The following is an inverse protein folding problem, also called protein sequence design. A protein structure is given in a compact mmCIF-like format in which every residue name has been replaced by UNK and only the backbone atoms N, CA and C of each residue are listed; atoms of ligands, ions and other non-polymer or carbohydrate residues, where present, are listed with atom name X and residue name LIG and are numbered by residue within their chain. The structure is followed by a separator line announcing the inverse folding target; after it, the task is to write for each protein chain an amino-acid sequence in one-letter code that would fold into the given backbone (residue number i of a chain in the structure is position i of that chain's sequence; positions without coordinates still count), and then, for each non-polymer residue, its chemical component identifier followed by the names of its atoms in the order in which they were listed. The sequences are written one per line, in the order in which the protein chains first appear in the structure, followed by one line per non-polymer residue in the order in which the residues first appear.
data_IF_261005204780
#
_entry.id   IF_261005204780
#
_cell.length_a   1.000
_cell.length_b   1.000
_cell.length_c   1.000
_cell.angle_alpha   90.00
_cell.angle_beta   90.00
_cell.angle_gamma   90.00
#
_symmetry.space_group_name_H-M   'P 1'
#
loop_
_entity.id
_entity.type
_entity.pdbx_description
1 polymer ?
2 polymer ?
3 non-polymer ?
4 water ?
#
# COMPACT_ATOMS: atom_id res chain seq x y z
N UNK A 3 -4.72 -22.23 -24.91
CA UNK A 3 -4.17 -21.73 -23.66
C UNK A 3 -3.61 -22.87 -22.82
N UNK A 4 -2.50 -22.61 -22.14
CA UNK A 4 -1.82 -23.62 -21.33
C UNK A 4 -1.60 -23.08 -19.92
N UNK A 5 -1.43 -23.98 -18.92
CA UNK A 5 -1.24 -23.49 -17.55
C UNK A 5 0.07 -22.74 -17.34
N UNK A 6 0.03 -21.71 -16.51
CA UNK A 6 1.21 -20.95 -16.16
C UNK A 6 0.84 -19.50 -15.86
N UNK A 7 1.84 -18.61 -15.99
CA UNK A 7 1.60 -17.18 -15.84
C UNK A 7 2.12 -16.45 -17.07
N UNK A 8 1.38 -15.45 -17.51
CA UNK A 8 1.67 -14.77 -18.77
C UNK A 8 1.64 -13.25 -18.62
N UNK A 9 2.68 -12.60 -19.09
CA UNK A 9 2.79 -11.14 -19.03
C UNK A 9 2.72 -10.55 -20.43
N UNK A 10 1.76 -9.66 -20.64
CA UNK A 10 1.44 -9.14 -21.98
C UNK A 10 1.11 -7.65 -21.95
N UNK A 11 0.74 -7.12 -23.12
CA UNK A 11 0.27 -5.74 -23.20
C UNK A 11 -0.75 -5.61 -24.34
N UNK A 12 -1.23 -4.39 -24.57
CA UNK A 12 -2.18 -4.13 -25.65
C UNK A 12 -1.49 -3.42 -26.81
N UNK A 13 -0.16 -3.30 -26.71
CA UNK A 13 0.67 -2.65 -27.74
C UNK A 13 0.22 -1.21 -28.01
N UNK A 14 -0.26 -0.53 -26.98
CA UNK A 14 -0.66 0.86 -27.09
C UNK A 14 -1.87 1.10 -27.99
N UNK A 15 -2.57 0.03 -28.36
CA UNK A 15 -3.65 0.11 -29.32
C UNK A 15 -5.03 -0.09 -28.73
N UNK A 16 -5.37 0.70 -27.71
CA UNK A 16 -6.70 0.65 -27.12
C UNK A 16 -7.26 2.06 -26.92
N UNK A 17 -6.44 2.96 -26.40
CA UNK A 17 -6.85 4.34 -26.19
C UNK A 17 -6.12 5.29 -27.11
N UNK A 18 -6.69 6.48 -27.33
CA UNK A 18 -6.16 7.42 -28.31
C UNK A 18 -4.74 7.87 -27.99
N UNK A 19 -4.43 7.97 -26.71
CA UNK A 19 -3.12 8.43 -26.25
C UNK A 19 -1.99 7.47 -26.65
N UNK A 20 -2.36 6.25 -27.06
CA UNK A 20 -1.39 5.26 -27.45
C UNK A 20 -0.56 4.77 -26.28
N UNK A 21 -1.13 4.91 -25.09
CA UNK A 21 -0.46 4.45 -23.87
C UNK A 21 -0.47 2.93 -23.78
N UNK A 22 0.69 2.34 -23.53
CA UNK A 22 0.77 0.89 -23.46
C UNK A 22 0.28 0.38 -22.09
N UNK A 23 -0.79 -0.42 -22.13
CA UNK A 23 -1.41 -0.97 -20.93
C UNK A 23 -0.94 -2.40 -20.68
N UNK A 24 -0.22 -2.61 -19.60
CA UNK A 24 0.33 -3.93 -19.31
C UNK A 24 -0.60 -4.81 -18.46
N UNK A 25 -0.48 -6.12 -18.65
CA UNK A 25 -1.28 -7.08 -17.86
C UNK A 25 -0.55 -8.38 -17.54
N UNK A 26 -1.09 -9.12 -16.57
CA UNK A 26 -0.56 -10.42 -16.16
C UNK A 26 -1.73 -11.37 -15.98
N UNK A 27 -1.54 -12.65 -16.29
CA UNK A 27 -2.65 -13.60 -16.19
C UNK A 27 -2.13 -14.93 -15.66
N UNK A 28 -2.76 -15.44 -14.61
CA UNK A 28 -2.48 -16.77 -14.10
C UNK A 28 -3.59 -17.73 -14.54
N UNK A 29 -3.19 -18.73 -15.32
CA UNK A 29 -4.09 -19.76 -15.86
C UNK A 29 -3.75 -21.13 -15.28
N UNK A 30 -4.69 -21.74 -14.54
CA UNK A 30 -4.45 -23.03 -13.93
C UNK A 30 -4.86 -24.17 -14.87
N UNK A 31 -4.46 -25.38 -14.54
CA UNK A 31 -4.99 -26.54 -15.26
C UNK A 31 -6.49 -26.64 -15.04
N UNK A 32 -6.93 -26.50 -13.79
CA UNK A 32 -8.36 -26.32 -13.52
C UNK A 32 -8.59 -25.29 -12.41
N UNK A 33 -9.72 -24.60 -12.49
CA UNK A 33 -10.02 -23.58 -11.50
C UNK A 33 -10.09 -22.19 -12.12
N UNK A 34 -10.39 -21.20 -11.27
CA UNK A 34 -10.59 -19.83 -11.73
C UNK A 34 -9.32 -19.14 -12.23
N UNK A 35 -9.47 -18.34 -13.28
CA UNK A 35 -8.40 -17.48 -13.75
C UNK A 35 -8.18 -16.31 -12.78
N UNK A 36 -6.95 -15.80 -12.76
CA UNK A 36 -6.66 -14.57 -11.99
C UNK A 36 -5.89 -13.62 -12.88
N UNK A 37 -6.41 -12.41 -13.07
CA UNK A 37 -5.81 -11.44 -13.99
C UNK A 37 -5.46 -10.16 -13.23
N UNK A 38 -4.32 -9.56 -13.53
CA UNK A 38 -4.00 -8.20 -13.07
C UNK A 38 -3.80 -7.29 -14.30
N UNK A 39 -4.18 -6.02 -14.21
CA UNK A 39 -4.05 -5.13 -15.38
C UNK A 39 -4.01 -3.68 -14.97
N UNK A 40 -3.27 -2.89 -15.75
CA UNK A 40 -3.25 -1.43 -15.55
C UNK A 40 -4.36 -0.71 -16.32
N UNK A 41 -4.80 0.44 -15.83
CA UNK A 41 -5.72 1.28 -16.62
C UNK A 41 -4.93 2.51 -17.10
N UNK A 42 -5.54 3.39 -17.93
CA UNK A 42 -4.73 4.50 -18.45
C UNK A 42 -4.22 5.50 -17.41
N UNK A 43 -4.83 5.53 -16.21
CA UNK A 43 -4.34 6.38 -15.13
C UNK A 43 -3.22 5.73 -14.31
N UNK A 44 -2.80 4.53 -14.71
CA UNK A 44 -1.77 3.73 -14.06
C UNK A 44 -2.22 3.12 -12.72
N UNK A 45 -3.53 3.06 -12.48
CA UNK A 45 -4.02 2.30 -11.34
C UNK A 45 -4.07 0.82 -11.71
N UNK A 46 -4.02 -0.06 -10.69
CA UNK A 46 -3.93 -1.51 -10.93
C UNK A 46 -5.21 -2.21 -10.49
N UNK A 47 -5.67 -3.14 -11.32
CA UNK A 47 -6.92 -3.86 -11.07
C UNK A 47 -6.74 -5.36 -11.16
N UNK A 48 -7.64 -6.05 -10.48
CA UNK A 48 -7.67 -7.50 -10.48
C UNK A 48 -9.00 -7.99 -11.07
N UNK A 49 -8.94 -9.07 -11.87
CA UNK A 49 -10.15 -9.73 -12.35
C UNK A 49 -10.09 -11.16 -11.88
N UNK A 50 -11.13 -11.55 -11.16
CA UNK A 50 -11.26 -12.90 -10.65
C UNK A 50 -12.25 -13.64 -11.51
N UNK A 51 -11.81 -14.77 -12.06
CA UNK A 51 -12.69 -15.65 -12.82
C UNK A 51 -13.27 -14.93 -14.05
N UNK A 52 -12.49 -14.01 -14.61
CA UNK A 52 -12.84 -13.26 -15.82
C UNK A 52 -14.01 -12.27 -15.70
N UNK A 53 -14.38 -11.88 -14.48
CA UNK A 53 -15.49 -10.93 -14.31
C UNK A 53 -14.99 -9.47 -14.25
N UNK A 54 -15.89 -8.55 -13.91
CA UNK A 54 -15.53 -7.12 -13.88
C UNK A 54 -14.36 -6.83 -12.94
N UNK A 55 -13.59 -5.80 -13.24
CA UNK A 55 -12.35 -5.56 -12.51
C UNK A 55 -12.59 -4.82 -11.19
N UNK A 56 -11.69 -5.08 -10.23
CA UNK A 56 -11.72 -4.48 -8.89
C UNK A 56 -10.33 -3.90 -8.60
N UNK A 57 -10.26 -2.78 -7.86
CA UNK A 57 -8.93 -2.29 -7.45
C UNK A 57 -8.07 -3.41 -6.86
N UNK A 58 -6.85 -3.57 -7.36
CA UNK A 58 -6.08 -4.79 -7.07
C UNK A 58 -5.77 -5.00 -5.57
N UNK A 59 -5.68 -3.91 -4.83
CA UNK A 59 -5.36 -4.03 -3.42
C UNK A 59 -6.40 -4.79 -2.61
N UNK A 60 -7.61 -4.92 -3.16
CA UNK A 60 -8.67 -5.70 -2.51
C UNK A 60 -8.19 -7.14 -2.27
N UNK A 61 -7.45 -7.72 -3.23
CA UNK A 61 -7.12 -9.14 -3.00
C UNK A 61 -6.11 -9.24 -1.87
N UNK A 62 -5.27 -8.20 -1.71
CA UNK A 62 -4.27 -8.25 -0.65
C UNK A 62 -4.98 -8.01 0.68
N UNK A 63 -6.05 -7.19 0.67
CA UNK A 63 -6.73 -6.99 1.93
C UNK A 63 -7.39 -8.29 2.32
N UNK A 64 -7.79 -9.09 1.33
CA UNK A 64 -8.55 -10.28 1.65
C UNK A 64 -7.59 -11.31 2.27
N UNK A 65 -6.31 -11.14 1.93
CA UNK A 65 -5.24 -12.00 2.43
C UNK A 65 -4.59 -11.42 3.69
N UNK A 66 -5.32 -10.52 4.35
CA UNK A 66 -5.01 -10.02 5.70
C UNK A 66 -3.87 -8.99 5.74
N UNK A 67 -3.62 -8.28 4.64
CA UNK A 67 -2.70 -7.13 4.70
C UNK A 67 -3.42 -5.82 5.00
N UNK A 68 -2.91 -5.07 5.98
CA UNK A 68 -3.34 -3.69 6.21
C UNK A 68 -2.81 -2.73 5.16
N UNK A 69 -3.31 -1.49 5.15
CA UNK A 69 -2.85 -0.47 4.20
C UNK A 69 -1.36 -0.26 4.38
N UNK A 70 -0.94 -0.09 5.64
CA UNK A 70 0.49 0.01 5.96
C UNK A 70 1.32 -1.17 5.42
N UNK A 71 0.81 -2.40 5.61
CA UNK A 71 1.56 -3.58 5.17
C UNK A 71 1.64 -3.69 3.64
N UNK A 72 0.57 -3.27 2.98
CA UNK A 72 0.58 -3.22 1.50
C UNK A 72 1.68 -2.24 1.03
N UNK A 73 1.70 -1.07 1.67
CA UNK A 73 2.72 -0.10 1.29
C UNK A 73 4.13 -0.67 1.57
N UNK A 74 4.28 -1.43 2.66
CA UNK A 74 5.58 -2.06 2.97
C UNK A 74 6.01 -3.02 1.86
N UNK A 75 5.02 -3.70 1.27
CA UNK A 75 5.36 -4.66 0.20
C UNK A 75 5.88 -3.97 -1.03
N UNK A 76 5.31 -2.82 -1.37
CA UNK A 76 5.62 -2.24 -2.68
C UNK A 76 6.52 -0.98 -2.73
N UNK A 77 6.93 -0.46 -1.59
CA UNK A 77 7.75 0.76 -1.58
C UNK A 77 8.87 0.73 -0.56
N UNK A 78 10.04 1.28 -0.94
CA UNK A 78 11.05 1.61 0.05
C UNK A 78 10.63 2.90 0.76
N UNK A 79 11.29 3.20 1.87
CA UNK A 79 10.91 4.32 2.75
C UNK A 79 11.97 5.41 2.84
N UNK A 80 11.50 6.65 2.92
CA UNK A 80 12.36 7.80 3.14
C UNK A 80 11.97 8.33 4.51
N UNK A 81 12.92 8.35 5.44
CA UNK A 81 12.64 8.76 6.80
C UNK A 81 13.03 10.22 7.02
N UNK A 82 12.13 11.01 7.58
CA UNK A 82 12.44 12.36 8.03
C UNK A 82 12.50 12.39 9.56
N UNK A 83 13.40 13.20 10.11
CA UNK A 83 13.50 13.39 11.55
C UNK A 83 13.34 14.85 11.88
N UNK A 84 12.71 15.14 13.01
CA UNK A 84 12.65 16.51 13.48
C UNK A 84 13.64 16.67 14.64
N UNK A 85 14.58 17.60 14.48
CA UNK A 85 15.65 17.76 15.47
C UNK A 85 16.28 19.15 15.39
N UNK A 86 16.52 19.75 16.57
CA UNK A 86 17.06 21.11 16.68
C UNK A 86 16.15 22.11 15.98
N UNK A 87 14.84 21.86 16.08
CA UNK A 87 13.83 22.62 15.34
C UNK A 87 14.18 22.74 13.86
N UNK A 88 14.67 21.65 13.30
CA UNK A 88 14.98 21.56 11.88
C UNK A 88 14.50 20.22 11.30
N UNK A 89 14.11 20.24 10.03
CA UNK A 89 13.71 19.03 9.33
C UNK A 89 14.93 18.38 8.69
N UNK A 90 15.23 17.16 9.10
CA UNK A 90 16.33 16.38 8.56
C UNK A 90 15.79 15.18 7.77
N UNK A 91 16.58 14.70 6.82
CA UNK A 91 16.22 13.53 6.03
C UNK A 91 17.33 12.49 6.09
N UNK A 92 16.97 11.24 6.36
CA UNK A 92 17.90 10.14 6.28
C UNK A 92 18.23 9.92 4.81
N UNK A 93 19.52 9.98 4.48
CA UNK A 93 19.95 9.93 3.09
C UNK A 93 20.53 8.58 2.70
N UNK A 94 19.95 8.01 1.63
CA UNK A 94 20.58 6.94 0.88
C UNK A 94 20.99 7.60 -0.41
N UNK A 95 22.30 7.92 -0.55
CA UNK A 95 22.73 8.75 -1.67
C UNK A 95 22.34 8.22 -3.06
N UNK A 96 22.35 6.90 -3.26
CA UNK A 96 21.97 6.34 -4.56
C UNK A 96 20.57 6.77 -5.02
N UNK A 97 19.69 7.08 -4.07
CA UNK A 97 18.34 7.54 -4.40
C UNK A 97 18.31 8.91 -5.10
N UNK A 98 19.44 9.62 -5.09
CA UNK A 98 19.51 10.94 -5.70
C UNK A 98 19.78 10.87 -7.20
N UNK A 99 20.12 9.69 -7.69
CA UNK A 99 20.50 9.51 -9.09
C UNK A 99 19.46 10.05 -10.07
N UNK A 100 19.91 10.88 -11.00
CA UNK A 100 19.05 11.40 -12.05
C UNK A 100 18.27 12.63 -11.65
N UNK A 101 18.39 13.05 -10.39
CA UNK A 101 17.65 14.20 -9.91
C UNK A 101 18.51 15.46 -9.89
N UNK A 102 17.85 16.62 -9.97
CA UNK A 102 18.53 17.90 -9.85
C UNK A 102 18.18 18.54 -8.51
N UNK A 103 19.20 18.88 -7.74
CA UNK A 103 19.00 19.41 -6.39
C UNK A 103 18.09 20.63 -6.38
N UNK A 104 17.17 20.67 -5.42
CA UNK A 104 16.27 21.81 -5.27
C UNK A 104 16.69 22.63 -4.06
N UNK A 105 17.74 22.15 -3.39
CA UNK A 105 18.35 22.88 -2.28
C UNK A 105 19.78 22.40 -2.09
N UNK A 106 20.58 23.19 -1.38
CA UNK A 106 21.97 22.83 -1.13
C UNK A 106 22.07 21.51 -0.38
N UNK A 107 22.59 20.50 -1.05
CA UNK A 107 22.90 19.26 -0.37
C UNK A 107 24.22 19.44 0.35
N UNK A 108 24.13 19.60 1.67
CA UNK A 108 25.29 19.89 2.50
C UNK A 108 25.30 19.03 3.77
N UNK A 109 26.49 18.75 4.28
CA UNK A 109 26.65 18.03 5.52
C UNK A 109 28.05 18.27 6.08
N UNK A 110 28.16 18.25 7.41
CA UNK A 110 29.44 18.40 8.09
C UNK A 110 30.21 19.65 7.65
N UNK A 111 29.48 20.75 7.45
CA UNK A 111 30.10 22.01 7.06
C UNK A 111 30.28 22.15 5.57
N UNK A 112 30.40 21.01 4.89
CA UNK A 112 30.66 20.98 3.46
C UNK A 112 29.38 20.99 2.63
N UNK A 113 29.39 21.71 1.52
CA UNK A 113 28.30 21.67 0.55
C UNK A 113 28.66 20.72 -0.58
N UNK A 114 27.91 19.62 -0.71
CA UNK A 114 28.21 18.64 -1.74
C UNK A 114 27.60 19.02 -3.09
N UNK A 115 26.34 19.47 -3.10
CA UNK A 115 25.76 19.91 -4.38
C UNK A 115 24.97 21.20 -4.23
N UNK A 116 25.11 22.10 -5.21
CA UNK A 116 24.43 23.39 -5.17
C UNK A 116 22.99 23.27 -5.64
N UNK A 117 22.15 24.20 -5.18
CA UNK A 117 20.71 24.21 -5.43
C UNK A 117 20.32 24.20 -6.92
N UNK A 118 21.29 24.39 -7.81
CA UNK A 118 21.00 24.37 -9.23
C UNK A 118 21.52 23.14 -9.95
N UNK A 119 22.62 22.59 -9.47
CA UNK A 119 23.35 21.56 -10.20
C UNK A 119 22.63 20.21 -10.27
N UNK A 120 22.99 19.43 -11.28
CA UNK A 120 22.48 18.07 -11.44
C UNK A 120 23.37 17.10 -10.66
N UNK A 121 22.74 16.20 -9.92
CA UNK A 121 23.47 15.29 -9.04
C UNK A 121 24.20 14.20 -9.83
N UNK A 122 25.51 14.10 -9.61
CA UNK A 122 26.38 13.21 -10.38
C UNK A 122 26.69 11.92 -9.64
N UNK A 123 27.14 10.90 -10.38
CA UNK A 123 27.60 9.66 -9.77
C UNK A 123 28.81 9.92 -8.90
N UNK A 124 29.55 10.99 -9.22
CA UNK A 124 30.70 11.42 -8.41
C UNK A 124 30.23 12.01 -7.08
N UNK A 125 29.21 12.85 -7.15
CA UNK A 125 28.56 13.38 -5.96
C UNK A 125 28.14 12.25 -5.06
N UNK A 126 27.49 11.25 -5.66
CA UNK A 126 26.98 10.12 -4.91
C UNK A 126 28.14 9.33 -4.29
N UNK A 127 29.21 9.13 -5.06
CA UNK A 127 30.40 8.45 -4.52
C UNK A 127 30.99 9.18 -3.32
N UNK A 128 31.11 10.51 -3.40
CA UNK A 128 31.71 11.26 -2.31
C UNK A 128 30.81 11.20 -1.08
N UNK A 129 29.50 11.31 -1.31
CA UNK A 129 28.52 11.23 -0.23
C UNK A 129 28.57 9.87 0.47
N UNK A 130 28.73 8.81 -0.30
CA UNK A 130 28.83 7.48 0.25
C UNK A 130 30.13 7.31 1.03
N UNK A 131 31.23 7.82 0.48
CA UNK A 131 32.53 7.66 1.13
C UNK A 131 32.60 8.42 2.45
N UNK A 132 32.03 9.62 2.48
CA UNK A 132 31.98 10.42 3.70
C UNK A 132 30.91 9.93 4.68
N UNK A 133 30.19 8.87 4.30
CA UNK A 133 29.14 8.29 5.14
C UNK A 133 28.11 9.33 5.56
N UNK A 134 27.70 10.17 4.62
CA UNK A 134 26.64 11.12 4.88
C UNK A 134 25.31 10.37 4.89
N UNK A 135 24.63 10.38 6.03
CA UNK A 135 23.40 9.60 6.15
C UNK A 135 22.23 10.45 6.63
N UNK A 136 22.47 11.76 6.77
CA UNK A 136 21.48 12.66 7.33
C UNK A 136 21.74 14.09 6.84
N UNK A 137 20.76 14.70 6.19
CA UNK A 137 20.94 16.08 5.73
C UNK A 137 19.74 16.96 6.08
N UNK A 138 19.98 18.23 6.39
CA UNK A 138 18.88 19.16 6.63
C UNK A 138 18.15 19.46 5.33
N UNK A 139 16.82 19.56 5.40
CA UNK A 139 16.02 19.95 4.24
C UNK A 139 15.02 21.04 4.63
N UNK A 140 14.57 21.83 3.65
CA UNK A 140 13.53 22.83 3.92
C UNK A 140 12.20 22.16 4.25
N UNK A 141 11.39 22.80 5.10
CA UNK A 141 10.10 22.21 5.48
C UNK A 141 9.23 21.98 4.24
N UNK A 142 9.34 22.89 3.28
CA UNK A 142 8.53 22.83 2.07
C UNK A 142 8.71 21.50 1.34
N UNK A 143 9.88 20.89 1.50
CA UNK A 143 10.18 19.63 0.81
C UNK A 143 9.31 18.46 1.29
N UNK A 144 8.71 18.60 2.47
CA UNK A 144 7.86 17.53 3.00
C UNK A 144 6.53 17.45 2.25
N UNK A 145 6.14 18.54 1.58
CA UNK A 145 4.85 18.61 0.92
C UNK A 145 4.76 17.67 -0.27
N UNK A 146 3.64 16.95 -0.37
CA UNK A 146 3.43 16.06 -1.48
C UNK A 146 3.96 14.66 -1.22
N UNK A 147 4.83 14.53 -0.23
CA UNK A 147 5.32 13.22 0.17
C UNK A 147 4.15 12.44 0.73
N UNK A 148 4.19 11.11 0.62
CA UNK A 148 3.08 10.26 1.10
C UNK A 148 3.47 9.51 2.37
N UNK A 149 2.70 9.67 3.45
CA UNK A 149 3.07 9.04 4.71
C UNK A 149 2.87 7.52 4.61
N UNK A 150 3.80 6.75 5.14
CA UNK A 150 3.82 5.29 4.89
C UNK A 150 3.10 4.49 5.96
N UNK A 151 2.70 5.16 7.04
CA UNK A 151 2.10 4.42 8.14
C UNK A 151 1.11 5.27 8.91
N UNK A 152 0.30 4.59 9.71
CA UNK A 152 -0.60 5.28 10.64
C UNK A 152 0.21 5.98 11.73
N UNK A 153 -0.20 7.21 12.08
CA UNK A 153 0.37 7.91 13.24
C UNK A 153 -0.77 8.28 14.17
N UNK A 154 -0.55 7.92 15.43
CA UNK A 154 -1.53 8.07 16.51
C UNK A 154 -1.07 9.14 17.51
N UNK A 155 -2.00 9.96 17.99
CA UNK A 155 -1.74 10.80 19.15
C UNK A 155 -1.89 9.90 20.36
N UNK A 156 -0.77 9.47 20.92
CA UNK A 156 -0.79 8.46 21.97
C UNK A 156 -1.44 8.96 23.27
N UNK A 157 -1.55 10.27 23.45
CA UNK A 157 -2.18 10.78 24.66
C UNK A 157 -3.72 10.66 24.62
N UNK A 158 -4.28 10.45 23.42
CA UNK A 158 -5.74 10.34 23.28
C UNK A 158 -6.18 9.08 22.55
N UNK A 159 -5.28 8.49 21.77
CA UNK A 159 -5.64 7.35 20.93
C UNK A 159 -6.15 7.77 19.57
N UNK A 160 -6.18 9.07 19.31
CA UNK A 160 -6.72 9.56 18.05
C UNK A 160 -5.77 9.25 16.89
N UNK A 161 -6.34 8.78 15.78
CA UNK A 161 -5.55 8.63 14.56
C UNK A 161 -5.29 10.01 13.95
N UNK A 162 -4.04 10.47 14.02
CA UNK A 162 -3.59 11.79 13.53
C UNK A 162 -3.46 11.79 12.03
N UNK A 163 -2.98 10.67 11.53
CA UNK A 163 -2.89 10.54 10.08
C UNK A 163 -2.78 9.09 9.69
N UNK A 164 -3.54 8.78 8.64
CA UNK A 164 -3.63 7.39 8.20
C UNK A 164 -2.54 7.08 7.17
N UNK A 165 -2.05 5.84 7.16
CA UNK A 165 -1.16 5.40 6.11
C UNK A 165 -1.72 5.79 4.74
N UNK A 166 -0.84 6.28 3.87
CA UNK A 166 -1.13 6.72 2.49
C UNK A 166 -1.71 8.14 2.36
N UNK A 167 -1.85 8.86 3.47
CA UNK A 167 -2.22 10.27 3.37
C UNK A 167 -1.08 11.12 2.84
N UNK A 168 -1.40 12.07 1.99
CA UNK A 168 -0.42 13.01 1.49
C UNK A 168 -0.01 13.99 2.60
N UNK A 169 1.29 14.23 2.70
CA UNK A 169 1.82 15.14 3.72
C UNK A 169 1.65 16.59 3.33
N UNK A 170 1.40 17.42 4.33
CA UNK A 170 1.37 18.87 4.18
C UNK A 170 2.05 19.52 5.37
N UNK A 171 2.34 20.82 5.26
CA UNK A 171 2.91 21.55 6.39
C UNK A 171 1.99 21.50 7.61
N UNK A 172 0.69 21.61 7.38
CA UNK A 172 -0.26 21.54 8.47
C UNK A 172 -0.21 20.16 9.18
N UNK A 173 -0.15 19.08 8.39
CA UNK A 173 -0.03 17.74 8.96
C UNK A 173 1.32 17.54 9.65
N UNK A 174 2.39 18.01 9.03
CA UNK A 174 3.70 17.93 9.67
C UNK A 174 3.67 18.63 11.04
N UNK A 175 3.07 19.82 11.07
CA UNK A 175 2.89 20.56 12.33
C UNK A 175 2.13 19.74 13.36
N UNK A 176 1.01 19.13 12.94
CA UNK A 176 0.25 18.30 13.87
C UNK A 176 1.08 17.13 14.43
N UNK A 177 1.78 16.43 13.55
CA UNK A 177 2.63 15.32 13.95
C UNK A 177 3.69 15.75 14.97
N UNK A 178 4.38 16.85 14.63
CA UNK A 178 5.44 17.39 15.48
C UNK A 178 4.91 17.80 16.86
N UNK A 179 3.73 18.42 16.87
CA UNK A 179 3.14 18.90 18.11
C UNK A 179 2.51 17.75 18.89
N UNK A 180 2.40 16.59 18.26
CA UNK A 180 1.96 15.39 18.96
C UNK A 180 3.13 14.55 19.50
N UNK A 181 4.35 15.01 19.28
CA UNK A 181 5.51 14.28 19.77
C UNK A 181 6.18 13.36 18.77
N UNK A 182 5.66 13.31 17.55
CA UNK A 182 6.25 12.45 16.52
C UNK A 182 7.37 13.15 15.76
N UNK A 183 8.61 12.85 16.13
CA UNK A 183 9.77 13.51 15.54
C UNK A 183 10.41 12.69 14.42
N UNK A 184 9.86 11.51 14.17
CA UNK A 184 10.32 10.66 13.08
C UNK A 184 9.14 10.25 12.20
N UNK A 185 9.23 10.51 10.90
CA UNK A 185 8.11 10.33 9.98
C UNK A 185 8.53 9.54 8.75
N UNK A 186 7.83 8.43 8.48
CA UNK A 186 8.19 7.59 7.34
C UNK A 186 7.32 7.90 6.10
N UNK A 187 7.97 8.04 4.94
CA UNK A 187 7.24 8.37 3.72
C UNK A 187 7.64 7.39 2.63
N UNK A 188 6.90 7.39 1.52
CA UNK A 188 7.20 6.49 0.40
C UNK A 188 8.30 7.05 -0.50
N UNK A 189 9.23 6.19 -0.89
CA UNK A 189 10.16 6.52 -1.97
C UNK A 189 9.48 6.24 -3.31
N UNK A 190 9.12 7.30 -4.02
CA UNK A 190 8.57 7.16 -5.37
C UNK A 190 9.12 8.25 -6.29
N UNK A 191 8.89 8.09 -7.59
CA UNK A 191 9.07 9.19 -8.54
C UNK A 191 8.06 9.02 -9.66
N UNK A 192 8.10 9.86 -10.69
CA UNK A 192 7.17 9.70 -11.79
C UNK A 192 7.77 8.98 -12.99
N UNK A 193 8.82 8.22 -12.76
CA UNK A 193 9.57 7.61 -13.85
C UNK A 193 9.70 6.09 -13.73
N UNK A 194 10.65 5.62 -12.92
CA UNK A 194 10.86 4.18 -12.79
C UNK A 194 10.56 3.61 -11.39
N UNK A 195 9.91 4.41 -10.54
CA UNK A 195 9.42 3.94 -9.24
C UNK A 195 8.04 4.53 -9.00
N UNK A 196 7.11 4.23 -9.91
CA UNK A 196 5.82 4.88 -9.91
C UNK A 196 5.00 4.53 -8.68
N UNK A 197 4.11 5.44 -8.28
CA UNK A 197 3.29 5.26 -7.08
C UNK A 197 1.99 4.51 -7.35
N UNK A 198 2.03 3.56 -8.28
CA UNK A 198 0.82 2.86 -8.74
C UNK A 198 -0.01 2.27 -7.60
N UNK A 199 0.64 1.57 -6.69
CA UNK A 199 -0.11 0.90 -5.60
C UNK A 199 -0.70 1.91 -4.63
N UNK A 200 0.05 2.98 -4.37
CA UNK A 200 -0.44 4.08 -3.52
C UNK A 200 -1.68 4.74 -4.12
N UNK A 201 -1.66 5.03 -5.42
CA UNK A 201 -2.84 5.62 -6.04
C UNK A 201 -4.01 4.63 -6.14
N UNK A 202 -3.68 3.34 -6.30
CA UNK A 202 -4.71 2.31 -6.36
C UNK A 202 -5.45 2.24 -5.05
N UNK A 203 -4.73 2.36 -3.95
CA UNK A 203 -5.41 2.38 -2.64
C UNK A 203 -6.47 3.48 -2.57
N UNK A 204 -6.22 4.63 -3.24
CA UNK A 204 -7.15 5.76 -3.16
C UNK A 204 -8.47 5.54 -3.89
N UNK A 205 -8.52 4.57 -4.81
CA UNK A 205 -9.77 4.25 -5.49
C UNK A 205 -10.34 2.92 -4.99
N UNK A 206 -9.65 2.29 -4.04
CA UNK A 206 -10.11 1.06 -3.38
C UNK A 206 -11.16 1.45 -2.35
N UNK A 207 -12.42 1.00 -2.53
CA UNK A 207 -13.52 1.30 -1.61
C UNK A 207 -13.51 0.48 -0.31
N UNK A 208 -12.67 -0.53 -0.20
CA UNK A 208 -12.61 -1.33 1.03
C UNK A 208 -11.50 -0.85 1.96
N UNK A 209 -11.59 -1.23 3.23
CA UNK A 209 -10.67 -0.68 4.22
C UNK A 209 -10.14 -1.70 5.21
N UNK A 210 -10.59 -2.95 5.08
CA UNK A 210 -10.12 -4.06 5.91
C UNK A 210 -10.42 -5.40 5.25
N UNK A 211 -10.09 -6.49 5.93
CA UNK A 211 -10.23 -7.83 5.35
C UNK A 211 -11.68 -8.19 5.08
N UNK A 212 -12.56 -7.95 6.05
CA UNK A 212 -13.96 -8.33 5.89
C UNK A 212 -14.64 -7.56 4.75
N UNK A 213 -14.39 -6.26 4.65
CA UNK A 213 -15.02 -5.49 3.57
C UNK A 213 -14.49 -5.91 2.20
N UNK A 214 -13.21 -6.28 2.12
CA UNK A 214 -12.66 -6.81 0.87
C UNK A 214 -13.32 -8.15 0.51
N UNK A 215 -13.45 -9.04 1.50
CA UNK A 215 -14.07 -10.34 1.23
C UNK A 215 -15.51 -10.16 0.75
N UNK A 216 -16.21 -9.20 1.35
CA UNK A 216 -17.60 -8.94 0.97
C UNK A 216 -17.70 -8.33 -0.43
N UNK A 217 -16.75 -7.46 -0.79
CA UNK A 217 -16.75 -6.90 -2.14
C UNK A 217 -16.58 -8.02 -3.20
N UNK A 218 -15.63 -8.92 -2.92
CA UNK A 218 -15.42 -10.06 -3.80
C UNK A 218 -16.66 -10.96 -3.89
N UNK A 219 -17.25 -11.23 -2.74
CA UNK A 219 -18.39 -12.15 -2.69
C UNK A 219 -19.57 -11.57 -3.47
N UNK A 220 -19.85 -10.29 -3.26
CA UNK A 220 -20.96 -9.64 -3.95
C UNK A 220 -20.73 -9.67 -5.45
N UNK A 221 -19.48 -9.43 -5.85
CA UNK A 221 -19.17 -9.56 -7.27
C UNK A 221 -19.37 -10.98 -7.84
N UNK A 222 -19.07 -12.01 -7.06
CA UNK A 222 -19.15 -13.38 -7.59
C UNK A 222 -20.55 -13.97 -7.51
N UNK A 223 -21.32 -13.48 -6.55
CA UNK A 223 -22.63 -14.05 -6.23
C UNK A 223 -23.73 -12.99 -6.14
N UNK A 224 -24.09 -12.38 -7.28
CA UNK A 224 -25.19 -11.41 -7.23
C UNK A 224 -26.49 -12.06 -6.74
N UNK A 225 -27.22 -11.35 -5.90
CA UNK A 225 -28.50 -11.86 -5.42
C UNK A 225 -28.41 -12.70 -4.16
N UNK A 226 -27.20 -12.88 -3.64
CA UNK A 226 -27.00 -13.68 -2.44
C UNK A 226 -26.52 -12.81 -1.28
N UNK A 227 -27.42 -12.43 -0.36
CA UNK A 227 -26.98 -11.60 0.78
C UNK A 227 -25.80 -12.26 1.51
N UNK A 228 -24.72 -11.50 1.70
CA UNK A 228 -23.51 -12.15 2.19
C UNK A 228 -23.54 -12.46 3.68
N UNK A 229 -22.97 -13.60 4.03
CA UNK A 229 -22.70 -13.93 5.42
C UNK A 229 -21.20 -14.09 5.58
N UNK A 230 -20.76 -14.07 6.83
CA UNK A 230 -19.34 -14.24 7.16
C UNK A 230 -18.75 -15.53 6.57
N UNK A 231 -19.33 -16.66 6.96
CA UNK A 231 -18.86 -17.96 6.49
C UNK A 231 -18.86 -18.02 4.98
N UNK A 232 -19.92 -17.52 4.35
CA UNK A 232 -20.03 -17.62 2.88
C UNK A 232 -18.90 -16.87 2.17
N UNK A 233 -18.62 -15.65 2.62
CA UNK A 233 -17.57 -14.83 2.01
C UNK A 233 -16.18 -15.45 2.24
N UNK A 234 -15.97 -15.93 3.47
CA UNK A 234 -14.70 -16.60 3.82
C UNK A 234 -14.45 -17.85 2.95
N UNK A 235 -15.43 -18.73 2.91
CA UNK A 235 -15.31 -19.97 2.16
C UNK A 235 -15.19 -19.74 0.65
N UNK A 236 -15.95 -18.78 0.12
CA UNK A 236 -15.85 -18.53 -1.32
C UNK A 236 -14.41 -18.14 -1.67
N UNK A 237 -13.87 -17.18 -0.89
CA UNK A 237 -12.49 -16.77 -1.17
C UNK A 237 -11.49 -17.92 -1.05
N UNK A 238 -11.59 -18.68 0.03
CA UNK A 238 -10.69 -19.82 0.23
C UNK A 238 -10.75 -20.80 -0.96
N UNK A 239 -11.96 -21.01 -1.48
CA UNK A 239 -12.17 -21.92 -2.60
C UNK A 239 -11.76 -21.41 -3.98
N UNK A 240 -11.60 -20.11 -4.16
CA UNK A 240 -11.05 -19.64 -5.45
C UNK A 240 -9.68 -20.20 -5.83
N UNK A 241 -8.69 -20.05 -4.94
CA UNK A 241 -7.30 -20.29 -5.32
C UNK A 241 -6.55 -21.15 -4.30
N UNK A 242 -7.22 -21.53 -3.22
CA UNK A 242 -6.49 -22.02 -2.06
C UNK A 242 -7.03 -23.35 -1.55
N UNK A 243 -7.81 -24.01 -2.39
CA UNK A 243 -8.37 -25.33 -2.07
C UNK A 243 -8.06 -26.30 -3.18
N UNK A 244 -7.40 -27.41 -2.82
CA UNK A 244 -7.00 -28.42 -3.79
C UNK A 244 -8.19 -29.03 -4.53
N UNK A 245 -9.34 -29.11 -3.84
CA UNK A 245 -10.60 -29.56 -4.44
C UNK A 245 -11.00 -28.74 -5.66
N UNK A 246 -10.79 -27.43 -5.58
CA UNK A 246 -11.34 -26.51 -6.57
C UNK A 246 -10.30 -25.83 -7.46
N UNK A 247 -9.02 -26.01 -7.15
CA UNK A 247 -7.97 -25.32 -7.90
C UNK A 247 -6.70 -26.15 -8.01
N UNK A 248 -6.15 -26.20 -9.22
CA UNK A 248 -4.88 -26.91 -9.48
C UNK A 248 -4.11 -26.29 -10.62
N UNK A 249 -2.98 -25.66 -10.31
CA UNK A 249 -2.06 -25.15 -11.31
C UNK A 249 -1.52 -26.28 -12.19
N UNK A 250 -1.43 -27.45 -11.57
CA UNK A 250 -0.74 -28.65 -12.08
C UNK A 250 0.80 -28.50 -12.02
N UNK A 251 1.51 -29.62 -12.08
CA UNK A 251 2.97 -29.59 -12.00
C UNK A 251 3.59 -28.79 -13.13
N UNK A 252 3.04 -28.92 -14.33
CA UNK A 252 3.54 -28.21 -15.48
C UNK A 252 3.35 -26.70 -15.27
N UNK A 253 2.15 -26.36 -14.81
CA UNK A 253 1.82 -24.98 -14.50
C UNK A 253 2.74 -24.38 -13.46
N UNK A 254 3.02 -25.14 -12.40
CA UNK A 254 3.89 -24.67 -11.33
C UNK A 254 5.32 -24.46 -11.83
N UNK A 255 5.80 -25.41 -12.63
CA UNK A 255 7.12 -25.27 -13.22
C UNK A 255 7.24 -23.99 -14.07
N UNK A 256 6.25 -23.75 -14.93
CA UNK A 256 6.30 -22.57 -15.79
C UNK A 256 6.15 -21.27 -14.99
N UNK A 257 5.25 -21.32 -14.02
CA UNK A 257 5.03 -20.20 -13.09
C UNK A 257 6.32 -19.79 -12.39
N UNK A 258 6.96 -20.76 -11.73
CA UNK A 258 8.20 -20.49 -11.02
C UNK A 258 9.30 -20.03 -11.95
N UNK A 259 9.37 -20.59 -13.15
CA UNK A 259 10.42 -20.15 -14.07
C UNK A 259 10.20 -18.71 -14.53
N UNK A 260 8.94 -18.30 -14.69
CA UNK A 260 8.67 -16.92 -15.10
C UNK A 260 9.08 -15.91 -14.03
N UNK A 261 9.05 -16.35 -12.78
CA UNK A 261 9.34 -15.46 -11.66
C UNK A 261 10.80 -15.60 -11.24
N UNK A 262 11.54 -16.38 -12.03
CA UNK A 262 12.98 -16.57 -11.84
C UNK A 262 13.29 -17.26 -10.52
N UNK A 263 12.38 -18.10 -10.06
CA UNK A 263 12.61 -18.92 -8.88
C UNK A 263 13.46 -20.15 -9.23
N UNK A 264 14.24 -20.63 -8.27
CA UNK A 264 15.13 -21.76 -8.51
C UNK A 264 14.35 -23.07 -8.57
N UNK A 265 13.36 -23.22 -7.69
CA UNK A 265 12.63 -24.50 -7.58
C UNK A 265 11.66 -24.74 -8.72
N UNK A 266 11.56 -26.00 -9.12
CA UNK A 266 10.71 -26.43 -10.21
C UNK A 266 9.46 -27.10 -9.62
N UNK A 267 9.62 -27.67 -8.44
CA UNK A 267 8.50 -28.31 -7.75
C UNK A 267 7.77 -27.30 -6.87
N UNK A 268 6.51 -27.56 -6.60
CA UNK A 268 5.71 -26.62 -5.83
C UNK A 268 4.27 -27.05 -5.70
N UNK A 269 3.45 -26.15 -5.18
CA UNK A 269 2.06 -26.45 -4.85
C UNK A 269 1.13 -26.31 -6.04
N UNK A 270 0.07 -27.11 -6.05
CA UNK A 270 -0.98 -26.96 -7.03
C UNK A 270 -1.85 -25.73 -6.75
N UNK A 271 -1.87 -25.26 -5.51
CA UNK A 271 -2.64 -24.05 -5.18
C UNK A 271 -1.73 -22.83 -5.06
N UNK A 272 -2.33 -21.65 -5.00
CA UNK A 272 -1.55 -20.40 -4.89
C UNK A 272 -1.24 -20.01 -3.45
N UNK A 273 -0.11 -19.34 -3.25
CA UNK A 273 0.20 -18.66 -1.99
C UNK A 273 0.06 -17.14 -2.11
N UNK A 274 0.07 -16.45 -0.96
CA UNK A 274 0.19 -15.01 -0.92
C UNK A 274 1.41 -14.54 -1.69
N UNK A 275 2.54 -15.21 -1.49
CA UNK A 275 3.76 -14.85 -2.20
C UNK A 275 3.65 -14.99 -3.72
N UNK A 276 2.97 -16.04 -4.18
CA UNK A 276 2.72 -16.19 -5.61
C UNK A 276 2.01 -14.95 -6.20
N UNK A 277 0.95 -14.53 -5.52
CA UNK A 277 0.13 -13.45 -6.02
C UNK A 277 0.94 -12.13 -5.97
N UNK A 278 1.61 -11.90 -4.85
CA UNK A 278 2.38 -10.67 -4.67
C UNK A 278 3.53 -10.62 -5.68
N UNK A 279 4.18 -11.75 -5.90
CA UNK A 279 5.30 -11.79 -6.85
C UNK A 279 4.83 -11.50 -8.28
N UNK A 280 3.66 -12.02 -8.64
CA UNK A 280 3.11 -11.66 -9.96
C UNK A 280 2.82 -10.14 -10.06
N UNK A 281 2.21 -9.58 -9.00
CA UNK A 281 1.99 -8.12 -8.97
C UNK A 281 3.28 -7.30 -9.13
N UNK A 282 4.30 -7.71 -8.39
CA UNK A 282 5.59 -7.04 -8.43
C UNK A 282 6.24 -7.13 -9.81
N UNK A 283 6.14 -8.28 -10.47
CA UNK A 283 6.74 -8.39 -11.82
C UNK A 283 6.00 -7.48 -12.81
N UNK A 284 4.67 -7.48 -12.74
CA UNK A 284 3.91 -6.58 -13.60
C UNK A 284 4.28 -5.07 -13.38
N UNK A 285 4.44 -4.69 -12.10
CA UNK A 285 4.86 -3.33 -11.78
C UNK A 285 6.28 -3.05 -12.31
N UNK A 286 7.17 -4.03 -12.21
CA UNK A 286 8.52 -3.88 -12.79
C UNK A 286 8.45 -3.56 -14.27
N UNK A 287 7.64 -4.35 -14.99
CA UNK A 287 7.46 -4.15 -16.41
C UNK A 287 6.99 -2.72 -16.70
N UNK A 288 5.96 -2.27 -15.99
CA UNK A 288 5.53 -0.87 -16.18
C UNK A 288 6.65 0.14 -15.90
N UNK A 289 7.50 -0.15 -14.90
CA UNK A 289 8.57 0.78 -14.51
C UNK A 289 9.76 0.71 -15.45
N UNK A 290 9.69 -0.15 -16.46
CA UNK A 290 10.77 -0.25 -17.42
C UNK A 290 11.86 -1.25 -17.05
N UNK A 291 11.59 -2.08 -16.05
CA UNK A 291 12.54 -3.11 -15.65
C UNK A 291 12.07 -4.49 -16.12
N UNK A 292 12.72 -5.01 -17.16
CA UNK A 292 12.29 -6.29 -17.72
C UNK A 292 11.16 -6.07 -18.71
N UNK A 293 10.72 -7.14 -19.36
CA UNK A 293 9.76 -7.00 -20.44
C UNK A 293 8.70 -8.10 -20.39
N UNK A 294 7.66 -7.93 -21.19
CA UNK A 294 6.61 -8.93 -21.32
C UNK A 294 7.18 -10.20 -21.96
N UNK A 295 6.38 -11.27 -21.96
CA UNK A 295 6.83 -12.54 -22.53
C UNK A 295 7.21 -12.38 -24.00
N UNK B 16 -16.78 -6.50 14.42
CA UNK B 16 -15.53 -6.27 15.13
C UNK B 16 -15.44 -7.06 16.43
N UNK B 17 -14.32 -7.75 16.63
CA UNK B 17 -14.10 -8.50 17.88
C UNK B 17 -13.44 -7.65 18.98
N UNK B 18 -13.44 -6.33 18.82
CA UNK B 18 -12.63 -5.40 19.65
C UNK B 18 -13.20 -5.00 21.02
N UNK B 19 -14.46 -5.33 21.28
CA UNK B 19 -15.05 -5.01 22.57
C UNK B 19 -16.13 -3.95 22.45
N UNK B 20 -16.09 -3.17 21.38
CA UNK B 20 -17.06 -2.09 21.16
C UNK B 20 -18.11 -2.48 20.11
N UNK B 21 -19.23 -1.79 20.13
CA UNK B 21 -20.34 -2.07 19.21
C UNK B 21 -20.83 -0.81 18.51
N UNK B 22 -21.30 -0.95 17.28
CA UNK B 22 -21.88 0.17 16.54
C UNK B 22 -23.06 0.74 17.35
N UNK B 23 -23.07 2.06 17.54
CA UNK B 23 -24.14 2.73 18.25
C UNK B 23 -23.88 2.96 19.73
N UNK B 24 -22.78 2.43 20.23
CA UNK B 24 -22.47 2.49 21.65
C UNK B 24 -22.07 3.88 22.12
N UNK B 25 -22.58 4.28 23.29
CA UNK B 25 -22.18 5.53 23.90
C UNK B 25 -20.94 5.33 24.75
N UNK B 26 -19.95 6.20 24.55
CA UNK B 26 -18.67 6.10 25.24
C UNK B 26 -18.25 7.44 25.83
N UNK B 27 -17.35 7.39 26.79
CA UNK B 27 -16.80 8.59 27.39
C UNK B 27 -15.28 8.61 27.28
N UNK B 28 -14.76 9.73 26.78
CA UNK B 28 -13.33 9.97 26.61
C UNK B 28 -12.89 11.13 27.50
N UNK B 29 -11.73 10.99 28.13
CA UNK B 29 -11.24 11.97 29.11
C UNK B 29 -11.11 13.38 28.52
N UNK B 30 -10.77 13.45 27.24
CA UNK B 30 -10.55 14.73 26.59
C UNK B 30 -11.72 15.13 25.69
N UNK B 31 -12.27 14.15 24.98
CA UNK B 31 -13.25 14.44 23.93
C UNK B 31 -14.67 14.43 24.45
N UNK B 32 -14.88 13.86 25.64
CA UNK B 32 -16.20 13.86 26.25
C UNK B 32 -17.07 12.68 25.86
N UNK B 33 -18.38 12.88 25.87
CA UNK B 33 -19.32 11.79 25.53
C UNK B 33 -19.56 11.74 24.03
N UNK B 34 -19.60 10.53 23.49
CA UNK B 34 -19.85 10.36 22.08
C UNK B 34 -20.51 9.04 21.73
N UNK B 35 -20.79 8.85 20.44
CA UNK B 35 -21.42 7.63 19.93
C UNK B 35 -20.59 7.01 18.82
N UNK B 36 -20.40 5.69 18.86
CA UNK B 36 -19.65 5.01 17.80
C UNK B 36 -20.52 4.91 16.54
N UNK B 37 -20.04 5.50 15.44
CA UNK B 37 -20.81 5.55 14.21
C UNK B 37 -20.25 4.65 13.10
N UNK B 38 -19.00 4.17 13.27
CA UNK B 38 -18.43 3.17 12.35
C UNK B 38 -17.24 2.49 13.01
N UNK B 39 -16.87 1.32 12.51
CA UNK B 39 -15.67 0.63 12.98
C UNK B 39 -14.93 -0.01 11.79
N UNK B 40 -13.62 -0.15 11.90
CA UNK B 40 -12.84 -0.79 10.84
C UNK B 40 -11.75 -1.66 11.42
N UNK B 41 -11.41 -2.75 10.74
CA UNK B 41 -10.25 -3.54 11.09
C UNK B 41 -10.53 -4.58 12.16
N UNK B 42 -9.47 -5.27 12.57
CA UNK B 42 -9.58 -6.28 13.61
C UNK B 42 -8.26 -6.42 14.36
N UNK B 43 -8.29 -7.14 15.48
CA UNK B 43 -7.09 -7.31 16.28
C UNK B 43 -6.59 -5.98 16.81
N UNK B 44 -5.28 -5.82 16.89
CA UNK B 44 -4.72 -4.60 17.45
C UNK B 44 -4.93 -3.42 16.51
N UNK B 45 -5.46 -3.71 15.32
CA UNK B 45 -5.67 -2.69 14.31
C UNK B 45 -7.11 -2.14 14.29
N UNK B 46 -7.97 -2.64 15.18
CA UNK B 46 -9.37 -2.19 15.25
C UNK B 46 -9.44 -0.69 15.52
N UNK B 47 -10.25 0.03 14.74
CA UNK B 47 -10.40 1.47 14.96
C UNK B 47 -11.89 1.84 15.00
N UNK B 48 -12.19 2.93 15.71
CA UNK B 48 -13.57 3.35 15.99
C UNK B 48 -13.78 4.79 15.55
N UNK B 49 -14.85 5.04 14.79
CA UNK B 49 -15.22 6.39 14.39
C UNK B 49 -16.25 6.87 15.39
N UNK B 50 -15.91 7.91 16.14
CA UNK B 50 -16.78 8.38 17.22
C UNK B 50 -17.23 9.83 17.01
N UNK B 51 -18.54 10.04 17.10
CA UNK B 51 -19.10 11.38 17.05
C UNK B 51 -19.25 11.90 18.47
N UNK B 52 -18.39 12.85 18.82
CA UNK B 52 -18.38 13.47 20.14
C UNK B 52 -19.21 14.74 20.12
N UNK B 53 -20.12 14.84 21.08
CA UNK B 53 -21.20 15.82 21.09
C UNK B 53 -20.79 17.23 20.72
N UNK B 54 -19.75 17.74 21.36
CA UNK B 54 -19.35 19.11 21.13
C UNK B 54 -18.00 19.21 20.46
N UNK B 55 -17.43 18.08 20.07
CA UNK B 55 -16.08 18.09 19.53
C UNK B 55 -15.93 17.37 18.19
N UNK B 56 -17.05 17.08 17.52
CA UNK B 56 -16.97 16.60 16.15
C UNK B 56 -16.62 15.13 16.08
N UNK B 57 -16.17 14.68 14.91
CA UNK B 57 -16.01 13.25 14.68
C UNK B 57 -14.53 12.89 14.58
N UNK B 58 -14.16 11.78 15.22
CA UNK B 58 -12.74 11.42 15.34
C UNK B 58 -12.55 9.93 15.16
N UNK B 59 -11.43 9.51 14.59
CA UNK B 59 -11.09 8.10 14.56
C UNK B 59 -10.12 7.79 15.70
N UNK B 60 -10.42 6.74 16.46
CA UNK B 60 -9.60 6.31 17.59
C UNK B 60 -9.13 4.88 17.37
N UNK B 61 -7.88 4.59 17.69
CA UNK B 61 -7.44 3.20 17.63
C UNK B 61 -7.76 2.57 18.97
N UNK B 62 -8.58 1.50 18.96
CA UNK B 62 -9.17 0.98 20.21
C UNK B 62 -8.10 0.62 21.24
N UNK B 63 -7.01 0.03 20.78
CA UNK B 63 -5.92 -0.43 21.66
C UNK B 63 -5.14 0.70 22.34
N UNK B 64 -5.37 1.93 21.91
CA UNK B 64 -4.60 3.06 22.43
C UNK B 64 -5.49 4.10 23.13
N UNK B 65 -6.80 3.95 23.00
CA UNK B 65 -7.72 4.95 23.53
C UNK B 65 -8.38 4.47 24.82
N UNK B 66 -8.30 5.30 25.86
CA UNK B 66 -9.03 5.00 27.09
C UNK B 66 -10.47 5.44 26.90
N UNK B 67 -11.37 4.46 26.81
CA UNK B 67 -12.80 4.75 26.69
C UNK B 67 -13.57 4.06 27.80
N UNK B 68 -14.52 4.76 28.40
CA UNK B 68 -15.38 4.10 29.38
C UNK B 68 -16.82 4.04 28.88
N UNK B 69 -17.44 2.87 29.00
CA UNK B 69 -18.77 2.61 28.46
C UNK B 69 -19.87 3.27 29.28
N UNK B 70 -20.43 4.37 28.77
CA UNK B 70 -21.47 5.13 29.47
C UNK B 70 -22.76 4.32 29.62
#
# INVERSE_FOLDING_TARGET
AMDSPGVFFDSDKGKTHSSGKVLYNARIIPYRGSWLDFEFDPKDNLFVRIDRRRKLPATIILRALNYTTEQILDLFFEKVIFEIRDNKLQMELVPERLRGETASFDIEANGKVYVEKGRRITARHIRQLEKDDVKLIEVPVEYIAGKVVAKDYIDESTGELICAANMELSLDLLAKLSQSGHKRIETLFTNDLDHGPYISETLRVDPTNDRLSALVEIYRMMRPGEPPTREAAESLFENLFFSEDRYDLSAVGRMKFNRSLLREEIEGSGILSKDDIIDVMKKLIDIRNGKGEVD
AMDVSHQRMGTPMVENDSGYKLGQRVRHAKFGEGTIVNMEGSGEHSRLQVAFQGQGIKWLVAAYARLESV
#
